data_IF_327919282696
#
_entry.id   IF_327919282696
#
_cell.length_a   1.000
_cell.length_b   1.000
_cell.length_c   1.000
_cell.angle_alpha   90.00
_cell.angle_beta   90.00
_cell.angle_gamma   90.00
#
_symmetry.space_group_name_H-M   'P 1'
#
loop_
_entity.id
_entity.type
_entity.pdbx_description
1 polymer ?
#
# COMPACT_ATOMS: atom_id res chain seq x y z
N UNK A 1 -9.12 -6.44 15.77
CA UNK A 1 -8.52 -7.77 15.46
C UNK A 1 -7.15 -6.63 15.48
N UNK A 2 -5.70 -7.21 16.31
CA UNK A 2 -4.78 -5.81 16.18
C UNK A 2 -4.22 -6.34 14.76
N UNK A 3 -3.73 -6.19 13.55
CA UNK A 3 -3.08 -6.42 12.42
C UNK A 3 -1.39 -6.41 12.66
N UNK A 4 -0.65 -7.70 12.72
CA UNK A 4 0.50 -8.30 12.90
C UNK A 4 1.79 -6.94 12.74
N UNK A 5 1.95 -6.38 12.99
CA UNK A 5 3.84 -5.63 12.96
C UNK A 5 5.00 -6.87 12.82
N UNK A 6 5.19 -6.97 11.34
CA UNK A 6 6.45 -8.09 11.43
C UNK A 6 8.23 -6.98 11.36
N UNK A 7 8.62 -7.73 12.19
CA UNK A 7 10.43 -7.21 12.49
C UNK A 7 11.16 -7.76 11.72
N UNK A 8 12.72 -7.41 11.22
CA UNK A 8 13.34 -8.23 10.86
C UNK A 8 14.82 -7.09 10.64
N UNK A 9 15.50 -7.48 10.72
CA UNK A 9 17.02 -6.98 11.18
C UNK A 9 17.28 -5.22 10.51
N UNK A 10 16.79 -5.10 9.27
CA UNK A 10 16.50 -3.99 8.56
C UNK A 10 15.18 -3.31 7.97
N UNK A 11 13.88 -3.86 8.56
CA UNK A 11 12.73 -3.30 7.73
C UNK A 11 12.12 -4.21 9.19
N UNK A 12 10.62 -2.90 8.85
CA UNK A 12 9.48 -3.15 9.87
C UNK A 12 8.31 -2.74 8.51
N UNK A 13 7.93 -4.18 8.70
CA UNK A 13 6.28 -4.20 7.89
C UNK A 13 5.53 -4.13 8.39
N UNK A 14 4.55 -2.92 8.83
CA UNK A 14 3.44 -2.99 9.61
C UNK A 14 2.38 -2.18 8.66
N UNK A 15 0.79 -2.27 8.99
CA UNK A 15 -0.09 -2.51 8.53
C UNK A 15 -0.12 -0.84 7.95
N UNK A 16 -1.14 -0.62 6.60
CA UNK A 16 -1.02 0.20 6.34
C UNK A 16 -1.87 1.51 7.53
N UNK A 17 -1.53 2.68 7.29
CA UNK A 17 -1.96 4.10 7.41
C UNK A 17 -2.43 5.07 6.42
N UNK A 18 -3.42 5.74 6.62
CA UNK A 18 -3.74 7.07 5.23
C UNK A 18 -2.91 7.28 4.79
N UNK A 19 -1.95 8.25 6.01
CA UNK A 19 -0.52 8.78 5.51
C UNK A 19 0.10 7.89 4.51
N UNK A 20 0.52 6.74 4.20
CA UNK A 20 0.91 5.31 3.63
C UNK A 20 1.36 5.84 2.04
N UNK A 21 -0.39 6.52 1.64
CA UNK A 21 -0.96 7.23 0.49
C UNK A 21 0.33 7.65 -0.36
N UNK A 22 0.61 9.07 -0.13
CA UNK A 22 1.82 9.59 -0.25
C UNK A 22 3.20 8.83 -0.84
N UNK A 23 3.53 8.26 0.01
CA UNK A 23 5.31 7.52 -0.30
C UNK A 23 5.07 6.40 -1.24
N UNK A 24 3.98 5.99 -0.83
CA UNK A 24 3.51 4.46 -2.09
C UNK A 24 3.12 5.33 -3.34
N UNK A 25 2.51 6.72 -3.75
CA UNK A 25 2.34 7.00 -4.81
C UNK A 25 3.76 7.60 -5.73
N UNK A 26 4.29 8.04 -4.70
CA UNK A 26 5.85 8.52 -4.69
C UNK A 26 6.55 7.37 -5.22
N UNK A 27 6.92 6.22 -4.94
CA UNK A 27 7.14 4.78 -5.39
C UNK A 27 6.58 4.45 -6.71
N UNK A 28 5.13 4.07 -6.90
CA UNK A 28 4.51 4.21 -8.31
C UNK A 28 5.09 5.05 -9.11
N UNK A 29 4.77 6.39 -8.90
CA UNK A 29 5.92 7.02 -10.01
C UNK A 29 7.17 7.20 -10.31
N UNK A 30 7.55 6.21 -9.82
CA UNK A 30 9.62 6.41 -10.29
C UNK A 30 9.18 5.28 -11.34
N UNK A 31 9.80 5.70 -12.29
CA UNK A 31 10.15 5.61 -14.28
C UNK A 31 10.64 3.85 -14.05
N UNK A 32 10.08 2.79 -14.40
CA UNK A 32 10.61 1.58 -14.65
C UNK A 32 9.69 0.48 -13.84
N UNK A 33 9.37 1.12 -12.29
CA UNK A 33 8.74 0.76 -11.08
C UNK A 33 7.71 -0.16 -11.49
N UNK A 34 7.04 0.30 -12.51
CA UNK A 34 5.33 -0.45 -12.99
C UNK A 34 5.62 -1.46 -14.38
N UNK A 35 6.92 -1.53 -14.83
CA UNK A 35 7.72 -2.45 -16.07
C UNK A 35 6.70 -3.22 -15.90
N UNK A 36 6.63 -4.75 -15.22
CA UNK A 36 5.61 -5.73 -14.83
C UNK A 36 4.49 -6.22 -14.55
N UNK A 37 3.58 -4.60 -14.69
CA UNK A 37 2.25 -4.48 -13.58
C UNK A 37 1.62 -4.68 -15.18
N UNK A 38 0.29 -4.69 -15.12
CA UNK A 38 -0.63 -5.29 -15.91
C UNK A 38 -0.71 -3.52 -17.21
N UNK A 39 -0.78 -2.95 -15.75
CA UNK A 39 -0.60 -0.96 -16.59
C UNK A 39 0.57 -0.34 -15.97
N UNK A 40 1.36 -0.01 -16.66
CA UNK A 40 2.68 0.93 -16.65
C UNK A 40 2.13 2.18 -16.60
N UNK A 41 1.43 2.92 -16.23
CA UNK A 41 0.57 4.08 -16.45
C UNK A 41 0.69 4.26 -14.76
N UNK A 42 1.41 5.48 -13.97
CA UNK A 42 0.98 5.70 -12.81
C UNK A 42 0.05 6.23 -12.33
N UNK A 43 -0.84 5.64 -11.51
CA UNK A 43 -1.98 5.94 -10.82
C UNK A 43 -1.65 7.40 -10.27
N UNK A 44 -2.81 8.05 -10.19
CA UNK A 44 -2.92 9.35 -9.21
C UNK A 44 -3.01 9.28 -7.97
N UNK A 45 -2.67 10.45 -7.11
CA UNK A 45 -2.80 10.54 -5.80
C UNK A 45 -4.06 9.63 -5.05
N UNK A 46 -5.38 10.16 -5.48
CA UNK A 46 -6.39 9.85 -4.90
C UNK A 46 -6.88 8.28 -5.18
N UNK A 47 -6.29 7.61 -6.05
CA UNK A 47 -6.69 6.15 -6.76
C UNK A 47 -5.41 5.26 -5.90
N UNK A 48 -4.38 6.35 -5.17
CA UNK A 48 -3.29 5.69 -4.05
C UNK A 48 -4.18 5.91 -2.63
N UNK A 49 -4.65 6.79 -2.42
CA UNK A 49 -5.74 6.75 -1.66
C UNK A 49 -6.39 5.89 -1.04
N UNK A 50 -7.50 5.68 -2.19
CA UNK A 50 -8.54 4.58 -2.28
C UNK A 50 -8.35 3.55 -2.22
N UNK A 51 -7.11 2.91 -2.85
CA UNK A 51 -6.50 1.71 -2.42
C UNK A 51 -5.89 1.67 -1.22
N UNK A 52 -5.13 2.51 -0.44
CA UNK A 52 -4.66 2.39 0.95
C UNK A 52 -6.46 2.55 2.31
N UNK A 53 -7.00 3.15 1.59
CA UNK A 53 -7.98 3.15 2.64
C UNK A 53 -9.12 1.20 2.42
N UNK A 54 -8.85 1.16 1.03
CA UNK A 54 -9.56 -0.42 1.24
C UNK A 54 -8.76 -1.48 1.68
N UNK A 55 -7.42 -1.32 1.88
CA UNK A 55 -6.67 -2.44 2.47
C UNK A 55 -7.16 -2.32 4.16
N UNK A 56 -7.52 -1.48 4.57
CA UNK A 56 -7.29 -0.89 5.94
C UNK A 56 -8.65 -1.15 6.56
N UNK A 57 -9.98 -1.36 4.99
CA UNK A 57 -11.25 -1.45 5.79
C UNK A 57 -11.46 -3.39 5.70
N UNK A 58 -10.50 -3.48 4.20
CA UNK A 58 -10.46 -5.71 4.42
C UNK A 58 -10.02 -5.75 5.58
N UNK A 59 -8.71 -5.41 6.23
CA UNK A 59 -8.54 -5.82 7.28
C UNK A 59 -9.50 -5.97 8.25
N UNK A 60 -9.97 -4.78 8.69
CA UNK A 60 -11.01 -4.56 9.66
C UNK A 60 -12.02 -5.80 9.68
N UNK A 61 -12.42 -6.03 8.31
CA UNK A 61 -13.23 -6.76 7.74
C UNK A 61 -13.50 -8.61 8.03
N UNK A 62 -12.22 -8.43 7.49
CA UNK A 62 -11.92 -9.96 7.03
C UNK A 62 -10.57 -10.58 7.97
N UNK A 63 -9.99 -9.98 8.50
CA UNK A 63 -8.86 -9.98 9.21
C UNK A 63 -7.00 -10.29 8.29
N UNK A 64 -7.45 -10.06 6.89
CA UNK A 64 -6.46 -10.00 6.05
C UNK A 64 -6.59 -8.71 4.92
N UNK A 65 -5.51 -8.36 4.04
CA UNK A 65 -5.70 -7.90 3.39
C UNK A 65 -5.94 -8.61 2.13
N UNK A 66 -6.70 -6.94 1.06
CA UNK A 66 -6.47 -7.30 -0.60
C UNK A 66 -6.80 -6.02 -1.03
#
# INVERSE_FOLDING_TARGET
MSIPTFETERLRLRPFVHQDAVPLHQILAVDGVLRYYASSDPPDLERVERFVSRQIEHWEEHGYGW
#
